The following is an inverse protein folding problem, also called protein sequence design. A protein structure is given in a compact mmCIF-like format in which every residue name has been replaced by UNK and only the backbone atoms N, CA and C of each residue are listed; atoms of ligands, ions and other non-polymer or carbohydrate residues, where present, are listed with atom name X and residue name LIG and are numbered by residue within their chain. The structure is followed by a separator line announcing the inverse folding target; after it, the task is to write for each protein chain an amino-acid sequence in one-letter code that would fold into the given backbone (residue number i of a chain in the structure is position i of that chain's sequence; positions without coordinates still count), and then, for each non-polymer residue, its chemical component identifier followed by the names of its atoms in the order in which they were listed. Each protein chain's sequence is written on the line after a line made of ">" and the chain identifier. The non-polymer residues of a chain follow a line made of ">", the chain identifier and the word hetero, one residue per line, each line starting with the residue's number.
data_IF_886723529763
#
_entry.id   IF_886723529763
#
_cell.length_a   1.000
_cell.length_b   1.000
_cell.length_c   1.000
_cell.angle_alpha   90.00
_cell.angle_beta   90.00
_cell.angle_gamma   90.00
#
_symmetry.space_group_name_H-M   'P 1'
#
loop_
_entity.id
_entity.type
_entity.pdbx_description
1 polymer ?
#
# COMPACT_ATOMS: atom_id res chain seq x y z
N UNK A 1 -14.76 -10.13 -15.28
CA UNK A 1 -13.83 -10.27 -15.96
C UNK A 1 -13.16 -11.84 -14.82
N UNK A 2 -12.10 -11.94 -15.40
CA UNK A 2 -11.82 -13.37 -13.97
C UNK A 2 -11.41 -12.97 -13.09
N UNK A 3 -12.01 -13.83 -11.67
CA UNK A 3 -11.41 -13.06 -10.15
C UNK A 3 -9.99 -13.36 -10.12
N UNK A 4 -8.76 -13.70 -10.82
CA UNK A 4 -7.89 -13.37 -11.12
C UNK A 4 -7.09 -12.25 -10.96
N UNK A 5 -7.57 -11.52 -12.21
CA UNK A 5 -7.57 -10.60 -12.64
C UNK A 5 -7.86 -9.33 -11.92
N UNK A 6 -9.20 -9.35 -11.22
CA UNK A 6 -9.66 -8.67 -10.24
C UNK A 6 -8.67 -8.58 -8.95
N UNK A 7 -7.87 -9.49 -8.39
CA UNK A 7 -7.12 -9.58 -7.61
C UNK A 7 -5.70 -9.34 -7.91
N UNK A 8 -5.08 -8.61 -9.05
CA UNK A 8 -3.84 -8.45 -9.22
C UNK A 8 -4.10 -6.77 -9.69
N UNK A 9 -5.15 -5.97 -10.32
CA UNK A 9 -6.02 -5.02 -9.91
C UNK A 9 -5.80 -4.57 -8.66
N UNK A 10 -6.15 -5.12 -7.76
CA UNK A 10 -6.40 -4.31 -6.74
C UNK A 10 -5.44 -4.63 -5.84
N UNK A 11 -3.98 -5.73 -6.13
CA UNK A 11 -3.01 -5.62 -5.16
C UNK A 11 -1.92 -4.71 -6.02
N UNK A 12 -2.26 -4.28 -6.65
CA UNK A 12 -1.76 -3.16 -8.38
C UNK A 12 -1.71 -1.92 -7.06
N UNK A 13 -3.09 -1.46 -7.36
CA UNK A 13 -3.51 -0.46 -6.91
C UNK A 13 -3.15 -0.52 -5.34
N UNK A 14 -3.02 -1.28 -4.17
CA UNK A 14 -2.80 -1.04 -3.18
C UNK A 14 -1.26 -0.84 -2.65
N UNK A 15 -0.21 -1.31 -3.57
CA UNK A 15 0.96 -1.48 -3.45
C UNK A 15 1.79 -0.15 -4.01
N UNK A 16 0.85 0.75 -5.33
CA UNK A 16 1.04 1.54 -6.26
C UNK A 16 0.41 3.00 -5.10
N UNK A 17 -0.35 3.18 -4.35
CA UNK A 17 -1.22 3.88 -3.13
C UNK A 17 -0.14 4.28 -2.23
N UNK A 18 0.35 2.99 -1.73
CA UNK A 18 0.97 2.99 -0.29
C UNK A 18 2.23 3.27 -0.80
N UNK A 19 3.11 3.41 -2.08
CA UNK A 19 3.88 3.76 -2.77
C UNK A 19 3.99 5.01 -2.52
N UNK A 20 3.12 5.59 -3.63
CA UNK A 20 3.08 6.99 -3.77
C UNK A 20 2.82 7.54 -2.02
N UNK A 21 1.95 6.95 -0.99
CA UNK A 21 2.03 7.93 -0.08
C UNK A 21 3.08 7.88 0.73
N UNK A 22 4.47 7.03 0.49
CA UNK A 22 5.32 7.38 1.44
C UNK A 22 6.49 8.23 0.61
N UNK A 23 6.35 7.98 -0.76
CA UNK A 23 7.23 9.10 -1.41
C UNK A 23 6.82 10.30 -1.05
N UNK A 24 5.44 11.16 -1.08
CA UNK A 24 4.83 12.30 -0.78
C UNK A 24 5.14 12.90 0.43
N UNK A 25 4.86 11.74 1.42
CA UNK A 25 5.32 11.80 2.98
C UNK A 25 6.76 11.90 3.26
N UNK A 26 7.82 11.39 2.47
CA UNK A 26 8.98 11.98 2.34
C UNK A 26 9.50 12.72 1.72
N UNK A 27 9.06 13.41 0.55
CA UNK A 27 9.60 14.89 -0.08
C UNK A 27 8.94 15.90 1.00
N UNK A 28 8.16 15.93 1.63
CA UNK A 28 7.43 16.73 2.52
C UNK A 28 7.82 16.61 3.73
N UNK A 29 9.51 17.64 3.50
CA UNK A 29 10.12 17.94 4.78
C UNK A 29 9.52 18.35 6.10
N UNK A 30 8.04 18.66 6.19
CA UNK A 30 7.64 18.83 7.25
C UNK A 30 7.04 18.05 8.41
N UNK A 31 7.15 16.93 7.67
CA UNK A 31 6.91 15.69 8.88
C UNK A 31 8.11 15.04 9.41
N UNK A 32 9.34 15.44 8.91
CA UNK A 32 10.69 15.23 9.60
C UNK A 32 10.60 15.87 11.38
N UNK A 33 9.50 16.97 11.63
CA UNK A 33 9.37 17.68 12.48
C UNK A 33 8.75 16.95 13.51
N UNK A 34 7.54 16.25 13.85
CA UNK A 34 6.43 15.65 14.19
C UNK A 34 7.20 14.34 14.64
N UNK A 35 7.81 14.17 16.06
CA UNK A 35 8.33 12.47 16.46
C UNK A 35 7.22 11.60 16.50
N UNK A 36 5.51 11.72 15.82
CA UNK A 36 4.79 10.86 15.25
C UNK A 36 5.14 10.50 14.02
N UNK A 37 5.61 8.97 13.87
CA UNK A 37 5.58 8.22 12.80
C UNK A 37 4.15 8.63 11.95
N UNK A 38 3.48 9.54 11.57
CA UNK A 38 2.52 9.32 10.61
C UNK A 38 2.62 8.68 9.10
N UNK A 39 4.02 8.47 8.84
CA UNK A 39 4.19 7.72 7.71
C UNK A 39 3.33 6.61 7.93
N UNK A 40 3.66 5.89 8.98
CA UNK A 40 3.26 4.23 9.36
C UNK A 40 1.57 4.32 9.98
N UNK A 41 0.84 4.84 10.20
CA UNK A 41 -0.31 5.23 10.69
C UNK A 41 -1.06 5.38 9.51
N UNK A 42 -0.94 6.49 8.52
CA UNK A 42 -1.20 6.85 6.79
C UNK A 42 -1.72 5.17 6.09
N UNK A 43 0.06 4.75 6.14
CA UNK A 43 0.12 3.02 5.96
C UNK A 43 -1.21 2.32 6.20
N UNK A 44 -1.50 2.01 7.36
CA UNK A 44 -1.70 1.12 8.32
C UNK A 44 -3.96 2.01 7.96
N UNK A 45 -3.99 3.00 7.88
CA UNK A 45 -4.83 3.57 7.73
C UNK A 45 -5.67 2.53 5.96
N UNK A 46 -4.73 3.29 5.68
CA UNK A 46 -5.22 3.25 3.83
C UNK A 46 -5.25 1.63 3.36
N UNK A 47 -4.33 1.03 3.30
CA UNK A 47 -4.11 -0.41 3.72
C UNK A 47 -5.74 -1.01 4.28
N UNK A 48 -5.49 -0.47 5.64
CA UNK A 48 -7.23 -1.33 6.38
C UNK A 48 -8.32 -0.62 5.05
N UNK A 49 -8.43 0.56 4.68
CA UNK A 49 -9.29 0.86 4.16
C UNK A 49 -9.93 0.18 3.23
N UNK A 50 -8.89 -0.12 1.81
CA UNK A 50 -8.56 -1.44 1.32
C UNK A 50 -8.98 -2.37 1.69
N UNK A 51 -9.06 -3.08 2.36
CA UNK A 51 -9.10 -4.57 3.26
C UNK A 51 -10.67 -4.59 3.36
N UNK A 52 -11.15 -3.19 3.75
CA UNK A 52 -12.60 -3.44 3.63
C UNK A 52 -13.66 -3.23 3.06
N UNK A 53 -13.17 -2.68 2.05
CA UNK A 53 -14.28 -2.10 0.67
C UNK A 53 -14.42 -3.25 -0.03
N UNK A 54 -13.29 -4.31 0.10
CA UNK A 54 -13.53 -5.80 -1.18
C UNK A 54 -14.37 -6.56 -0.23
N UNK A 55 -15.72 -7.16 -0.73
CA UNK A 55 -16.54 -8.23 -0.60
C UNK A 55 -15.84 -9.84 -0.85
N UNK A 56 -14.23 -9.60 -0.60
CA UNK A 56 -13.89 -11.04 -0.82
C UNK A 56 -13.63 -11.93 0.05
N UNK A 57 -13.39 -13.22 0.01
CA UNK A 57 -13.20 -14.17 0.93
C UNK A 57 -11.94 -14.06 1.25
N UNK A 58 -11.79 -13.86 2.70
CA UNK A 58 -10.58 -13.25 3.75
C UNK A 58 -8.91 -13.83 3.54
N UNK A 59 -8.98 -15.07 2.92
CA UNK A 59 -7.54 -15.50 2.38
C UNK A 59 -7.53 -14.76 0.53
N UNK A 60 -8.13 -14.35 0.11
CA UNK A 60 -7.83 -13.57 -1.38
C UNK A 60 -7.27 -12.06 -0.81
N UNK A 61 -7.87 -11.52 0.32
CA UNK A 61 -8.00 -10.50 1.08
C UNK A 61 -6.34 -10.54 1.45
N UNK A 62 -5.84 -11.42 2.45
CA UNK A 62 -4.98 -11.96 2.43
C UNK A 62 -3.74 -11.83 1.37
N UNK A 63 -4.00 -12.62 0.36
CA UNK A 63 -2.81 -12.80 -0.42
C UNK A 63 -2.64 -11.82 -1.22
N UNK A 64 -3.88 -10.77 -1.47
CA UNK A 64 -3.65 -9.51 -1.97
C UNK A 64 -2.87 -8.48 -1.50
N UNK A 65 -2.84 -8.47 -0.13
CA UNK A 65 -2.06 -7.93 0.87
C UNK A 65 -0.80 -7.91 0.74
N UNK A 66 -0.17 -9.59 0.77
CA UNK A 66 1.23 -10.19 0.64
C UNK A 66 1.61 -9.34 -0.81
N UNK A 67 1.02 -9.84 -1.75
CA UNK A 67 1.42 -9.12 -3.18
C UNK A 67 1.35 -7.73 -3.43
N UNK A 68 0.62 -6.91 -2.29
CA UNK A 68 0.98 -5.41 -2.75
C UNK A 68 2.30 -4.99 -1.46
N UNK A 69 2.39 -5.76 -0.38
CA UNK A 69 3.78 -5.52 -0.08
C UNK A 69 5.02 -5.80 -0.55
N UNK A 70 4.74 -7.06 -1.34
CA UNK A 70 5.77 -7.41 -2.51
C UNK A 70 6.43 -6.02 -3.46
N UNK A 71 5.38 -5.93 -4.41
CA UNK A 71 5.22 -4.68 -4.57
C UNK A 71 5.48 -2.97 -4.51
N UNK A 72 5.29 -2.99 -3.14
CA UNK A 72 5.40 -2.09 -2.67
C UNK A 72 7.18 -1.83 -2.72
N UNK A 73 8.02 -2.80 -1.57
CA UNK A 73 9.23 -3.05 -1.81
C UNK A 73 9.98 -3.04 -2.40
N UNK A 74 9.46 -3.64 -4.31
CA UNK A 74 10.36 -3.69 -5.58
C UNK A 74 10.28 -2.40 -5.76
N UNK A 75 9.42 -1.38 -5.50
CA UNK A 75 9.06 0.22 -5.74
C UNK A 75 9.98 1.27 -5.05
N UNK A 76 10.13 0.66 -3.62
CA UNK A 76 11.27 1.22 -2.77
C UNK A 76 12.43 0.99 -3.25
N UNK A 77 12.65 -0.04 -3.46
CA UNK A 77 14.16 -0.53 -3.94
C UNK A 77 14.76 0.09 -5.64
N UNK A 78 13.36 0.48 -5.88
CA UNK A 78 13.95 1.00 -7.69
C UNK A 78 13.94 2.66 -7.47
N UNK A 79 13.24 3.29 -6.39
CA UNK A 79 12.96 4.64 -6.50
C UNK A 79 13.64 5.88 -5.47
N UNK A 80 13.80 4.68 -4.62
CA UNK A 80 14.90 5.13 -3.12
C UNK A 80 16.35 4.41 -2.98
N UNK A 81 17.32 5.19 -3.75
CA UNK A 81 18.82 4.86 -3.60
C UNK A 81 19.57 4.37 -2.57
#
# INVERSE_FOLDING_TARGET
>A
MKRFSRIILISSLVGVIAFVTVILLYEIKFFKTFSINIPKWLFVIITGLIYIKFEEKWWIKLLSFILGIVIFMVLLVIFIP
#
